data_IF_707020090408
#
_entry.id   IF_707020090408
#
_cell.length_a   1.000
_cell.length_b   1.000
_cell.length_c   1.000
_cell.angle_alpha   90.00
_cell.angle_beta   90.00
_cell.angle_gamma   90.00
#
_symmetry.space_group_name_H-M   'P 1'
#
loop_
_entity.id
_entity.type
_entity.pdbx_description
1 polymer ?
#
# COMPACT_ATOMS: atom_id res chain seq x y z
N UNK A 1 46.02 -9.83 -1.44
CA UNK A 1 45.69 -9.82 -2.65
C UNK A 1 44.16 -9.83 -2.94
N UNK A 2 42.98 -10.69 -2.29
CA UNK A 2 42.08 -9.99 -2.77
C UNK A 2 41.29 -9.39 -2.07
N UNK A 3 41.47 -8.08 -0.90
CA UNK A 3 40.85 -7.45 -0.60
C UNK A 3 41.04 -6.05 -1.94
N UNK A 4 41.91 -5.98 -2.34
CA UNK A 4 42.02 -4.80 -3.77
C UNK A 4 41.07 -5.43 -4.25
N UNK A 5 40.81 -6.50 -4.73
CA UNK A 5 40.04 -6.88 -6.08
C UNK A 5 38.38 -6.62 -5.47
N UNK A 6 38.46 -7.28 -4.33
CA UNK A 6 37.00 -6.97 -3.98
C UNK A 6 36.40 -5.24 -4.05
N UNK A 7 37.43 -4.42 -3.63
CA UNK A 7 37.28 -3.28 -3.98
C UNK A 7 37.10 -2.73 -5.13
N UNK A 8 37.72 -3.17 -5.75
CA UNK A 8 37.81 -2.86 -7.47
C UNK A 8 36.34 -3.45 -8.25
N UNK A 9 35.94 -4.53 -7.41
CA UNK A 9 34.80 -5.16 -7.82
C UNK A 9 33.48 -4.28 -7.61
N UNK A 10 33.50 -3.82 -6.49
CA UNK A 10 32.67 -2.56 -5.76
C UNK A 10 32.35 -1.90 -6.78
N UNK A 11 33.38 -1.16 -7.37
CA UNK A 11 33.79 0.39 -8.34
C UNK A 11 32.64 -0.40 -9.16
N UNK A 12 33.78 -0.97 -10.38
CA UNK A 12 32.67 -1.59 -11.38
C UNK A 12 31.16 -1.74 -11.42
N UNK A 13 30.84 -2.70 -10.53
CA UNK A 13 29.51 -2.70 -10.22
C UNK A 13 28.52 -1.34 -9.97
N UNK A 14 29.28 -0.40 -8.83
CA UNK A 14 28.65 1.29 -8.97
C UNK A 14 28.06 1.54 -10.67
N UNK A 15 29.20 1.66 -11.34
CA UNK A 15 29.42 1.95 -12.62
C UNK A 15 27.80 1.15 -13.55
N UNK A 16 27.99 -0.04 -13.40
CA UNK A 16 27.25 -1.13 -13.92
C UNK A 16 25.65 -0.61 -13.10
N UNK A 17 25.71 -0.21 -12.18
CA UNK A 17 24.62 -0.23 -12.18
C UNK A 17 23.55 0.97 -12.26
N UNK A 18 24.95 2.20 -12.28
CA UNK A 18 24.12 3.69 -13.34
C UNK A 18 24.40 3.38 -14.39
N UNK A 19 24.51 2.62 -15.25
CA UNK A 19 24.07 2.62 -16.55
C UNK A 19 22.93 1.42 -16.67
N UNK A 20 22.82 0.94 -16.20
CA UNK A 20 21.33 0.04 -15.77
C UNK A 20 21.02 -0.32 -14.21
N UNK A 21 20.07 0.57 -13.78
CA UNK A 21 19.74 0.40 -12.65
C UNK A 21 18.93 -0.87 -11.53
N UNK A 22 18.47 -1.55 -12.99
CA UNK A 22 17.29 -2.56 -12.80
C UNK A 22 18.23 -3.94 -12.92
N UNK A 23 19.60 -3.64 -12.77
CA UNK A 23 20.31 -5.03 -13.30
C UNK A 23 20.36 -6.17 -12.31
N UNK A 24 20.17 -6.82 -11.79
CA UNK A 24 20.07 -7.97 -10.33
C UNK A 24 21.19 -8.21 -10.84
N UNK A 25 21.97 -8.88 -11.37
CA UNK A 25 23.64 -9.13 -11.49
C UNK A 25 24.75 -8.31 -11.02
N UNK A 26 24.40 -7.05 -11.18
CA UNK A 26 25.19 -6.05 -10.84
C UNK A 26 24.94 -5.58 -9.10
N UNK A 27 23.80 -5.76 -8.64
CA UNK A 27 23.23 -6.03 -7.21
C UNK A 27 24.34 -7.06 -6.56
N UNK A 28 24.04 -8.00 -6.69
CA UNK A 28 24.53 -9.56 -7.00
C UNK A 28 25.76 -9.67 -6.66
N UNK A 29 26.67 -9.58 -7.58
CA UNK A 29 27.83 -9.30 -7.79
C UNK A 29 28.80 -8.16 -6.32
N UNK A 30 28.28 -7.45 -6.43
CA UNK A 30 28.31 -5.89 -5.53
C UNK A 30 28.29 -6.64 -3.89
N UNK A 31 27.36 -6.93 -3.78
CA UNK A 31 27.06 -7.56 -2.35
C UNK A 31 27.86 -8.79 -2.01
N UNK A 32 27.98 -9.48 -2.67
CA UNK A 32 29.79 -10.45 -2.60
C UNK A 32 30.72 -10.15 -2.45
N UNK A 33 30.82 -8.82 -3.25
CA UNK A 33 32.19 -8.29 -2.83
C UNK A 33 32.31 -7.49 -1.42
N UNK A 34 31.36 -7.21 -1.06
CA UNK A 34 30.84 -6.44 0.46
C UNK A 34 30.94 -7.68 1.53
N UNK A 35 30.42 -8.88 1.01
CA UNK A 35 31.15 -10.07 1.88
C UNK A 35 32.32 -10.19 2.26
N UNK A 36 33.05 -10.29 1.31
CA UNK A 36 34.37 -10.80 1.05
C UNK A 36 35.18 -9.32 1.82
N UNK A 37 34.88 -8.55 2.49
CA UNK A 37 35.10 -7.02 2.90
C UNK A 37 34.78 -6.94 4.20
N UNK A 38 33.60 -7.99 4.63
CA UNK A 38 32.68 -7.87 6.03
C UNK A 38 32.13 -6.75 6.27
N UNK A 39 31.72 -6.21 5.04
CA UNK A 39 30.62 -5.26 4.96
C UNK A 39 29.48 -5.91 4.97
N UNK A 40 28.46 -6.91 6.17
CA UNK A 40 27.40 -7.83 6.00
C UNK A 40 26.00 -6.60 6.05
N UNK A 41 26.14 -5.74 6.89
CA UNK A 41 24.59 -5.03 5.99
C UNK A 41 25.10 -4.27 4.52
N UNK A 42 25.52 -3.83 3.99
CA UNK A 42 25.33 -3.68 2.46
C UNK A 42 25.43 -4.59 1.37
N UNK A 43 25.94 -5.70 2.16
CA UNK A 43 25.68 -6.96 1.07
C UNK A 43 24.42 -7.69 1.52
N UNK A 44 23.79 -7.69 2.70
CA UNK A 44 22.84 -8.04 2.67
C UNK A 44 21.79 -7.15 1.85
N UNK A 45 21.69 -5.87 1.95
CA UNK A 45 20.61 -5.52 0.99
C UNK A 45 21.13 -5.52 -0.50
N UNK A 46 22.28 -5.54 -0.97
CA UNK A 46 22.76 -5.69 -2.46
C UNK A 46 21.84 -6.95 -3.15
N UNK A 47 21.90 -8.07 -2.14
CA UNK A 47 21.65 -9.25 -2.19
C UNK A 47 19.95 -9.35 -2.15
N UNK A 48 19.30 -8.60 -1.64
CA UNK A 48 17.89 -8.82 -1.50
C UNK A 48 17.30 -8.20 -2.43
N UNK A 49 18.11 -6.77 -2.95
CA UNK A 49 17.66 -6.35 -3.94
C UNK A 49 17.89 -6.84 -5.07
N UNK A 50 18.99 -7.85 -5.44
CA UNK A 50 19.19 -8.86 -6.15
C UNK A 50 18.45 -9.41 -6.60
N UNK A 51 17.07 -10.09 -5.73
CA UNK A 51 16.17 -11.29 -5.62
C UNK A 51 14.98 -10.99 -5.94
N UNK A 52 14.91 -9.46 -5.49
CA UNK A 52 13.95 -8.70 -6.03
C UNK A 52 13.72 -8.44 -7.05
N UNK A 53 15.09 -7.83 -8.26
CA UNK A 53 14.75 -7.75 -9.28
C UNK A 53 14.91 -8.82 -10.03
N UNK A 54 15.18 -10.22 -9.66
CA UNK A 54 15.15 -11.21 -10.48
C UNK A 54 13.93 -11.68 -10.61
N UNK A 55 12.86 -11.24 -9.59
CA UNK A 55 11.68 -12.12 -9.42
C UNK A 55 11.06 -10.78 -10.35
N UNK A 56 11.38 -9.65 -10.74
CA UNK A 56 10.81 -8.57 -11.52
C UNK A 56 10.86 -9.18 -12.92
N UNK A 57 12.05 -9.69 -13.15
CA UNK A 57 12.46 -9.77 -14.74
C UNK A 57 11.64 -10.69 -14.82
N UNK A 58 11.66 -11.93 -14.13
CA UNK A 58 10.56 -13.33 -14.48
C UNK A 58 9.27 -12.45 -14.33
N UNK A 59 8.72 -11.73 -14.15
CA UNK A 59 7.18 -11.38 -13.81
C UNK A 59 6.76 -10.28 -14.99
N UNK A 60 7.83 -9.69 -15.37
CA UNK A 60 7.55 -8.84 -16.53
C UNK A 60 8.04 -9.88 -18.17
N UNK A 61 8.33 -10.72 -17.77
CA UNK A 61 8.60 -11.44 -18.78
C UNK A 61 7.42 -12.37 -19.31
N UNK A 62 6.48 -12.68 -17.93
CA UNK A 62 5.45 -13.75 -17.56
C UNK A 62 4.49 -12.66 -18.48
N UNK A 63 4.22 -10.92 -18.25
CA UNK A 63 3.35 -10.03 -18.59
C UNK A 63 3.37 -9.64 -20.29
N UNK A 64 4.85 -10.18 -20.66
CA UNK A 64 4.82 -10.05 -22.01
C UNK A 64 4.66 -11.31 -23.00
N UNK A 65 4.73 -12.02 -22.39
CA UNK A 65 3.95 -13.38 -22.62
C UNK A 65 2.60 -13.41 -22.78
N UNK A 66 1.61 -12.94 -21.70
CA UNK A 66 0.22 -12.90 -21.54
C UNK A 66 -0.44 -11.53 -22.64
N UNK A 67 0.44 -10.78 -22.57
CA UNK A 67 0.21 -9.54 -23.83
C UNK A 67 -0.09 -10.03 -25.11
N UNK A 68 0.98 -10.73 -25.45
CA UNK A 68 0.77 -11.28 -26.60
C UNK A 68 -0.28 -12.21 -26.76
N UNK A 69 -0.95 -12.88 -26.03
CA UNK A 69 -1.74 -13.83 -25.88
C UNK A 69 -3.43 -13.99 -26.04
N UNK A 70 -3.76 -12.19 -25.39
CA UNK A 70 -5.11 -12.19 -25.15
C UNK A 70 -5.64 -10.80 -25.96
N UNK A 71 -5.75 -10.86 -26.97
CA UNK A 71 -7.18 -10.29 -27.31
C UNK A 71 -8.85 -10.73 -26.64
N UNK A 72 -8.62 -10.03 -25.71
CA UNK A 72 -9.96 -10.23 -25.12
C UNK A 72 -10.11 -9.33 -24.03
N UNK A 73 -10.72 -8.60 -24.14
CA UNK A 73 -11.68 -7.40 -23.21
C UNK A 73 -11.35 -8.13 -21.70
N UNK A 74 -10.50 -7.11 -20.64
CA UNK A 74 -10.19 -6.57 -19.78
C UNK A 74 -10.24 -5.22 -19.11
N UNK A 75 -11.31 -4.54 -19.27
CA UNK A 75 -11.61 -3.40 -18.63
C UNK A 75 -11.26 -3.38 -17.12
N UNK A 76 -9.80 -3.84 -16.71
CA UNK A 76 -9.29 -3.16 -15.51
C UNK A 76 -9.16 -1.57 -15.48
N UNK A 77 -10.40 -1.38 -14.66
CA UNK A 77 -10.34 0.57 -15.07
C UNK A 77 -9.13 0.78 -13.42
N UNK A 78 -8.07 0.53 -13.93
CA UNK A 78 -6.85 1.62 -13.58
C UNK A 78 -7.34 3.18 -13.20
N UNK A 79 -8.30 3.10 -12.39
CA UNK A 79 -7.99 4.58 -11.87
C UNK A 79 -8.22 4.91 -10.39
N UNK A 80 -6.73 4.56 -10.34
CA UNK A 80 -5.81 5.32 -9.11
C UNK A 80 -5.67 6.45 -9.88
N UNK A 81 -6.63 7.43 -9.53
CA UNK A 81 -5.81 9.00 -9.57
C UNK A 81 -4.97 8.99 -8.74
N UNK A 82 -3.88 9.64 -9.23
CA UNK A 82 -2.74 10.04 -8.54
C UNK A 82 -3.19 11.48 -7.55
N UNK A 83 -3.59 10.82 -5.94
CA UNK A 83 -3.67 11.50 -4.82
C UNK A 83 -2.42 12.48 -4.39
N UNK A 84 -3.02 13.62 -4.96
CA UNK A 84 -2.01 14.53 -3.96
C UNK A 84 -2.02 13.98 -2.48
N UNK A 85 -0.62 13.85 -2.00
CA UNK A 85 -0.50 13.29 -1.14
C UNK A 85 -0.53 14.68 -0.21
N UNK A 86 -1.62 14.59 0.39
CA UNK A 86 -1.47 16.26 0.79
C UNK A 86 -0.73 15.05 2.73
N UNK A 87 -0.10 15.17 2.56
CA UNK A 87 1.11 15.30 4.02
C UNK A 87 -0.09 15.58 5.24
N UNK A 88 -0.49 15.46 5.65
CA UNK A 88 -0.90 15.35 7.16
C UNK A 88 0.32 15.53 7.92
N UNK A 89 0.79 16.96 8.27
CA UNK A 89 1.99 17.27 8.62
C UNK A 89 1.99 17.84 9.83
N UNK A 90 0.92 16.69 10.34
CA UNK A 90 1.32 17.12 12.49
C UNK A 90 1.88 15.92 12.85
N UNK A 91 2.90 16.02 13.12
CA UNK A 91 4.19 15.88 14.25
C UNK A 91 3.54 15.51 15.58
N UNK A 92 2.35 16.06 15.65
CA UNK A 92 1.59 16.74 17.08
C UNK A 92 0.97 15.07 17.34
N UNK A 93 1.24 14.25 18.72
CA UNK A 93 0.10 12.93 19.35
C UNK A 93 -0.79 13.75 19.41
N UNK A 94 -1.82 13.38 19.00
CA UNK A 94 -3.63 13.78 19.46
C UNK A 94 -4.50 12.97 20.40
N UNK A 95 -5.31 13.27 21.10
CA UNK A 95 -6.57 12.43 21.46
C UNK A 95 -7.06 11.57 20.97
N UNK A 96 -7.35 10.35 21.38
CA UNK A 96 -8.15 9.18 21.16
C UNK A 96 -9.48 9.74 20.77
N UNK A 97 -10.03 9.74 19.40
CA UNK A 97 -11.43 9.80 19.33
C UNK A 97 -12.07 8.81 20.31
N UNK A 98 -13.12 9.30 20.82
CA UNK A 98 -14.40 8.89 21.67
C UNK A 98 -15.52 8.07 21.72
N UNK A 99 -15.39 8.28 19.77
CA UNK A 99 -16.95 8.40 19.12
C UNK A 99 -17.16 7.03 19.06
N UNK A 100 -19.01 6.65 19.12
CA UNK A 100 -19.24 5.54 19.12
C UNK A 100 -18.61 4.99 18.19
N UNK A 101 -18.75 3.17 18.01
CA UNK A 101 -18.04 2.49 16.60
C UNK A 101 -18.97 2.74 15.62
N UNK A 102 -18.59 2.71 14.50
CA UNK A 102 -19.42 3.20 13.47
C UNK A 102 -19.95 1.62 12.90
N UNK A 103 -20.86 2.30 11.89
CA UNK A 103 -21.64 1.33 11.02
C UNK A 103 -20.86 0.21 10.47
N UNK A 104 -20.49 -0.90 10.15
CA UNK A 104 -19.65 -2.15 9.38
C UNK A 104 -20.29 -3.10 8.67
N UNK A 105 -21.53 -2.73 8.18
CA UNK A 105 -22.15 -3.15 7.72
C UNK A 105 -22.43 -4.94 8.25
N UNK A 106 -23.37 -6.40 7.51
CA UNK A 106 -23.48 -7.27 8.10
C UNK A 106 -22.13 -8.47 7.18
N UNK A 107 -21.75 -8.92 8.01
CA UNK A 107 -20.59 -9.92 7.34
C UNK A 107 -21.76 -11.03 6.72
N UNK A 108 -22.54 -11.43 7.07
CA UNK A 108 -23.49 -12.41 6.50
C UNK A 108 -24.22 -12.08 5.09
N UNK A 109 -24.25 -10.91 5.07
CA UNK A 109 -24.62 -10.08 3.74
C UNK A 109 -24.44 -11.35 2.27
N UNK A 110 -25.88 -11.62 1.84
CA UNK A 110 -25.58 -12.07 0.47
C UNK A 110 -25.60 -11.17 -0.58
N UNK A 111 -24.47 -10.46 -0.66
CA UNK A 111 -24.41 -9.64 -1.71
C UNK A 111 -24.92 -9.75 -3.32
N UNK A 112 -25.97 -9.37 -3.91
CA UNK A 112 -26.22 -9.46 -5.10
C UNK A 112 -25.37 -8.43 -6.29
N UNK A 113 -25.89 -8.73 -7.44
CA UNK A 113 -24.67 -7.83 -8.94
C UNK A 113 -25.57 -6.65 -8.33
N UNK A 114 -26.53 -6.61 -8.24
CA UNK A 114 -27.08 -5.29 -8.18
C UNK A 114 -26.67 -4.17 -6.95
N UNK A 115 -27.05 -4.82 -5.92
CA UNK A 115 -26.11 -4.40 -4.47
C UNK A 115 -24.45 -4.43 -5.08
N UNK A 116 -23.80 -4.97 -5.64
CA UNK A 116 -22.58 -4.60 -5.69
C UNK A 116 -22.36 -3.33 -6.64
N UNK A 117 -23.60 -2.64 -7.92
CA UNK A 117 -23.01 -1.78 -8.85
C UNK A 117 -23.61 -1.14 -7.69
N UNK A 118 -24.89 -0.78 -6.87
CA UNK A 118 -24.88 0.42 -6.19
C UNK A 118 -24.03 0.73 -5.39
N UNK A 119 -23.31 -0.50 -4.41
CA UNK A 119 -21.97 0.11 -3.72
C UNK A 119 -20.77 0.97 -4.48
N UNK A 120 -20.81 0.40 -5.57
CA UNK A 120 -19.82 1.29 -6.03
C UNK A 120 -20.41 2.63 -6.74
N UNK A 121 -21.59 2.60 -7.04
CA UNK A 121 -22.18 3.86 -7.37
C UNK A 121 -22.16 5.26 -6.19
N UNK A 122 -22.42 4.47 -5.14
CA UNK A 122 -22.24 5.26 -3.58
C UNK A 122 -21.21 5.29 -3.08
N UNK A 123 -19.65 4.87 -3.25
CA UNK A 123 -18.38 5.17 -3.34
C UNK A 123 -17.89 6.13 -4.07
N UNK A 124 -18.05 5.64 -5.60
CA UNK A 124 -18.13 7.31 -7.20
C UNK A 124 -18.74 8.55 -6.33
N UNK A 125 -19.93 8.32 -6.09
CA UNK A 125 -20.24 9.54 -5.29
C UNK A 125 -19.74 9.99 -3.81
N UNK A 126 -19.38 9.05 -3.22
CA UNK A 126 -18.24 9.23 -2.00
C UNK A 126 -16.64 10.13 -2.13
N UNK A 127 -16.54 9.97 -3.16
CA UNK A 127 -15.25 10.57 -3.79
C UNK A 127 -15.64 11.91 -4.65
N UNK A 128 -16.41 11.98 -5.28
CA UNK A 128 -16.65 13.11 -5.63
C UNK A 128 -17.44 13.85 -4.51
N UNK A 129 -18.11 13.47 -3.05
CA UNK A 129 -18.27 14.43 -2.15
C UNK A 129 -16.88 14.84 -1.51
N UNK A 130 -15.59 13.45 -1.15
CA UNK A 130 -14.49 14.41 -0.64
C UNK A 130 -13.47 15.54 -1.86
N UNK A 131 -14.00 15.48 -3.34
CA UNK A 131 -13.03 15.91 -3.79
C UNK A 131 -13.62 17.81 -3.50
N UNK A 132 -15.41 17.90 -3.54
CA UNK A 132 -15.55 19.01 -2.66
C UNK A 132 -15.89 19.29 -1.68
N UNK A 133 -14.93 18.76 -0.65
CA UNK A 133 -14.58 18.98 0.42
C UNK A 133 -15.71 18.33 1.44
N UNK A 134 -16.78 17.93 0.89
CA UNK A 134 -17.75 17.55 1.87
C UNK A 134 -17.85 16.21 2.77
N UNK A 135 -16.61 16.19 3.76
CA UNK A 135 -16.32 14.96 4.60
C UNK A 135 -17.00 14.03 5.37
N UNK A 136 -18.25 14.68 5.90
CA UNK A 136 -19.36 14.25 6.78
C UNK A 136 -20.62 13.28 5.36
N UNK A 137 -20.37 14.15 4.36
CA UNK A 137 -21.45 13.28 3.50
C UNK A 137 -20.73 12.13 2.58
N UNK A 138 -19.15 12.12 2.53
CA UNK A 138 -18.98 11.52 1.99
C UNK A 138 -18.95 9.79 3.38
N UNK A 139 -18.47 10.36 4.40
CA UNK A 139 -18.68 8.98 5.39
C UNK A 139 -19.96 8.57 5.25
N UNK A 140 -21.11 9.14 4.78
CA UNK A 140 -22.28 9.23 4.93
C UNK A 140 -22.68 7.94 3.65
N UNK A 141 -21.92 8.04 2.49
CA UNK A 141 -22.46 7.54 1.33
C UNK A 141 -20.89 6.44 1.59
N UNK A 142 -20.20 5.98 2.35
CA UNK A 142 -19.56 4.87 2.76
C UNK A 142 -19.86 3.78 3.42
N UNK A 143 -20.55 4.68 3.90
CA UNK A 143 -21.59 3.54 5.39
C UNK A 143 -22.63 2.94 4.53
N UNK A 144 -23.32 4.10 3.91
CA UNK A 144 -24.41 3.33 2.69
C UNK A 144 -23.30 2.39 2.00
N UNK A 145 -22.92 2.46 1.21
CA UNK A 145 -22.10 1.24 0.46
C UNK A 145 -21.47 0.28 1.07
N UNK A 146 -21.19 0.43 2.24
CA UNK A 146 -20.86 -0.75 3.20
C UNK A 146 -21.71 -1.79 3.58
N UNK A 147 -22.84 -0.67 3.76
CA UNK A 147 -24.03 -1.82 3.88
C UNK A 147 -24.91 -2.79 2.68
N UNK A 148 -24.53 -2.36 1.68
CA UNK A 148 -24.83 -2.50 0.06
C UNK A 148 -23.68 -3.75 0.05
N UNK A 149 -22.25 -3.53 0.40
CA UNK A 149 -21.16 -5.00 -0.13
C UNK A 149 -20.28 -4.54 1.05
N UNK A 150 -20.61 -5.24 2.12
CA UNK A 150 -19.83 -5.46 3.38
C UNK A 150 -18.30 -6.20 3.14
N UNK A 151 -18.10 -6.92 2.13
CA UNK A 151 -16.88 -7.27 1.77
C UNK A 151 -16.21 -6.67 0.88
N UNK A 152 -16.12 -5.40 0.59
CA UNK A 152 -15.42 -4.63 -0.30
C UNK A 152 -13.99 -3.91 0.21
N UNK A 153 -12.61 -4.45 0.13
CA UNK A 153 -12.39 -3.85 0.90
C UNK A 153 -11.81 -2.49 1.18
N UNK A 154 -12.38 -2.06 -0.27
CA UNK A 154 -11.74 -0.25 -0.77
C UNK A 154 -12.66 0.69 -0.34
N UNK A 155 -14.01 -0.18 0.25
CA UNK A 155 -14.78 1.00 0.68
C UNK A 155 -14.35 1.71 2.28
N UNK A 156 -13.65 0.44 3.21
CA UNK A 156 -13.11 0.57 4.56
C UNK A 156 -12.14 1.19 4.06
N UNK A 157 -10.96 0.78 3.43
CA UNK A 157 -9.89 2.28 3.41
C UNK A 157 -10.53 3.02 2.96
N UNK A 158 -10.95 3.28 2.22
CA UNK A 158 -11.48 4.61 1.34
C UNK A 158 -11.85 5.28 2.92
N UNK A 159 -12.89 5.04 3.49
CA UNK A 159 -14.02 5.56 4.59
C UNK A 159 -12.77 6.19 5.81
N UNK A 160 -11.53 5.22 6.06
CA UNK A 160 -10.61 5.51 6.89
C UNK A 160 -9.96 6.60 6.55
N UNK A 161 -9.40 6.79 5.17
CA UNK A 161 -8.94 8.09 4.74
C UNK A 161 -9.65 9.21 4.98
N UNK A 162 -10.93 9.28 5.12
CA UNK A 162 -11.98 10.32 5.50
C UNK A 162 -11.47 10.45 6.88
N UNK A 163 -11.79 9.63 7.67
CA UNK A 163 -11.66 9.54 8.79
C UNK A 163 -10.35 10.17 9.81
N UNK A 164 -9.26 9.80 8.89
CA UNK A 164 -7.94 10.83 8.88
C UNK A 164 -7.76 12.15 8.82
N UNK A 165 -8.71 12.53 7.48
CA UNK A 165 -9.06 13.98 7.29
C UNK A 165 -9.50 14.60 8.63
N UNK A 166 -10.76 13.82 8.99
CA UNK A 166 -11.40 14.58 10.40
C UNK A 166 -10.36 14.18 11.98
N UNK A 167 -9.53 13.69 11.60
CA UNK A 167 -8.62 14.03 13.01
C UNK A 167 -9.45 12.74 13.61
N UNK A 168 -9.95 11.49 13.16
CA UNK A 168 -10.56 10.33 14.08
C UNK A 168 -9.64 9.12 13.62
N UNK A 169 -8.76 8.61 14.85
CA UNK A 169 -7.71 7.95 14.24
C UNK A 169 -8.31 6.72 14.78
N UNK A 170 -9.09 6.82 15.79
CA UNK A 170 -9.79 5.36 16.26
C UNK A 170 -10.68 4.46 15.68
N UNK A 171 -11.44 5.60 14.85
CA UNK A 171 -12.38 5.31 13.77
C UNK A 171 -11.62 4.64 12.34
N UNK A 172 -10.73 5.25 11.57
CA UNK A 172 -10.02 5.03 11.27
C UNK A 172 -9.32 3.84 11.10
N UNK A 173 -8.39 2.72 13.03
CA UNK A 173 -8.11 2.40 13.13
C UNK A 173 -9.08 1.05 13.19
N UNK A 174 -9.99 1.36 12.79
CA UNK A 174 -11.48 0.49 13.03
C UNK A 174 -11.82 -0.22 11.41
N UNK A 175 -11.58 0.45 10.69
CA UNK A 175 -11.86 0.47 9.64
C UNK A 175 -10.75 -0.06 8.34
N UNK A 176 -9.60 0.10 9.04
CA UNK A 176 -8.33 -0.56 8.63
C UNK A 176 -8.34 -1.92 9.00
N UNK A 177 -8.80 -2.32 10.26
CA UNK A 177 -9.07 -4.01 11.03
C UNK A 177 -10.03 -4.42 9.82
N UNK A 178 -10.99 -3.63 9.92
CA UNK A 178 -11.65 -4.84 8.97
C UNK A 178 -11.71 -5.10 7.17
N UNK A 179 -10.45 -3.87 7.22
CA UNK A 179 -10.26 -4.19 5.73
C UNK A 179 -9.25 -4.67 5.15
N UNK A 180 -8.27 -5.10 6.64
CA UNK A 180 -7.07 -6.43 6.64
C UNK A 180 -8.11 -7.66 7.02
N UNK A 181 -8.89 -8.01 7.62
CA UNK A 181 -9.28 -8.73 7.82
C UNK A 181 -10.30 -9.45 6.68
N UNK A 182 -10.48 -8.29 5.84
CA UNK A 182 -11.54 -9.10 4.75
C UNK A 182 -10.07 -9.43 3.80
N UNK A 183 -8.99 -8.93 3.58
CA UNK A 183 -8.02 -8.60 2.45
C UNK A 183 -6.97 -8.46 3.06
N UNK A 184 -6.15 -9.07 3.27
CA UNK A 184 -4.34 -9.14 4.00
C UNK A 184 -3.49 -8.84 3.62
N UNK A 185 -3.83 -8.76 2.07
CA UNK A 185 -2.94 -8.44 0.93
C UNK A 185 -2.61 -6.93 0.41
N UNK A 186 -4.05 -6.01 0.93
CA UNK A 186 -4.19 -4.85 0.55
C UNK A 186 -3.15 -3.84 1.15
N UNK A 187 -2.38 -3.42 0.65
CA UNK A 187 -1.37 -2.34 1.22
C UNK A 187 -1.97 -1.09 2.04
N UNK A 188 -3.20 -0.78 1.23
CA UNK A 188 -3.83 0.62 1.39
C UNK A 188 -4.41 0.90 3.27
N UNK A 189 -4.87 -0.24 3.80
CA UNK A 189 -5.38 -0.58 5.17
C UNK A 189 -4.15 -0.32 5.69
N UNK A 190 -3.01 -1.16 5.85
CA UNK A 190 -1.72 -0.61 6.53
C UNK A 190 -1.62 0.65 6.52
N UNK A 191 -1.27 1.26 5.43
CA UNK A 191 -0.48 2.53 4.73
C UNK A 191 -1.55 3.63 6.18
N UNK A 192 -2.77 3.35 6.12
CA UNK A 192 -3.98 4.24 6.51
C UNK A 192 -3.90 4.01 8.32
N UNK A 193 -3.68 2.90 8.87
CA UNK A 193 -3.60 2.12 10.15
C UNK A 193 -2.02 2.78 10.71
N UNK A 194 -1.43 2.79 9.71
CA UNK A 194 0.08 3.12 10.48
C UNK A 194 0.02 4.40 10.57
N UNK A 195 -0.49 5.35 9.50
CA UNK A 195 -0.19 7.22 9.84
C UNK A 195 -1.44 7.28 11.24
N UNK A 196 -2.82 6.55 11.22
CA UNK A 196 -3.26 6.81 12.41
C UNK A 196 -2.71 6.21 14.12
N UNK A 197 -2.08 4.99 13.50
CA UNK A 197 -1.21 4.93 14.73
C UNK A 197 -0.08 5.91 15.21
N UNK A 198 0.40 6.71 14.23
CA UNK A 198 1.76 7.60 14.51
C UNK A 198 0.37 8.90 14.97
N UNK A 199 -0.41 9.27 14.71
CA UNK A 199 -1.23 10.41 15.45
C UNK A 199 -1.47 10.34 16.68
N UNK A 200 -1.61 8.87 17.48
CA UNK A 200 -1.95 8.42 18.68
C UNK A 200 -0.73 8.03 19.43
N UNK A 201 0.44 8.08 18.65
CA UNK A 201 1.55 8.31 19.40
C UNK A 201 1.48 6.45 19.38
N UNK A 202 1.44 5.54 18.80
CA UNK A 202 1.94 4.61 18.85
C UNK A 202 3.06 3.89 17.77
N UNK A 203 3.87 4.63 18.41
CA UNK A 203 4.92 4.55 16.73
C UNK A 203 5.82 3.36 16.73
N UNK A 204 6.00 2.04 17.83
CA UNK A 204 5.96 1.19 17.06
C UNK A 204 4.90 0.12 16.41
N UNK A 205 3.98 0.24 16.57
CA UNK A 205 2.68 -0.31 15.91
C UNK A 205 2.67 0.46 14.75
N UNK A 206 2.99 1.51 14.32
CA UNK A 206 2.74 2.02 13.07
C UNK A 206 3.85 1.79 11.88
N UNK A 207 5.18 1.76 12.72
CA UNK A 207 6.44 1.57 11.64
C UNK A 207 6.31 -0.19 11.38
N UNK A 208 5.57 -1.08 11.94
CA UNK A 208 5.51 -2.19 11.63
C UNK A 208 4.21 -2.06 9.96
N UNK A 209 3.09 -1.16 10.00
CA UNK A 209 2.07 -1.18 9.35
C UNK A 209 2.85 -0.55 8.32
N UNK A 210 3.55 0.49 8.28
CA UNK A 210 4.24 1.39 7.66
C UNK A 210 5.03 0.23 6.51
N UNK A 211 5.83 -0.61 7.13
CA UNK A 211 6.90 -1.73 6.36
C UNK A 211 5.52 -2.74 5.55
N UNK A 212 4.21 -2.91 5.78
CA UNK A 212 3.83 -3.64 5.35
C UNK A 212 2.49 -3.13 3.82
N UNK A 213 2.95 -1.71 4.03
CA UNK A 213 1.78 -1.48 3.26
C UNK A 213 2.85 -0.80 2.12
#
# INVERSE_FOLDING_TARGET
MQLQEAQAAIKDCDIAIELNPKSAESYRLRGKAFQNLGHWEEAACDLALASRLEYEEEANAVELEIQKGTKSDSECIKSESEESELEIDTEEVIEPDEDVPQEMGDENLKVTEEMRKQAIEKKREAIDAINKGELLKALDLFTEAIKLNPHLTILYANRAKVYMKLQKPNAAIRDCDKAIQINPDSAQPYKWRGRALQLLGYWQRAAKDLALA
#
